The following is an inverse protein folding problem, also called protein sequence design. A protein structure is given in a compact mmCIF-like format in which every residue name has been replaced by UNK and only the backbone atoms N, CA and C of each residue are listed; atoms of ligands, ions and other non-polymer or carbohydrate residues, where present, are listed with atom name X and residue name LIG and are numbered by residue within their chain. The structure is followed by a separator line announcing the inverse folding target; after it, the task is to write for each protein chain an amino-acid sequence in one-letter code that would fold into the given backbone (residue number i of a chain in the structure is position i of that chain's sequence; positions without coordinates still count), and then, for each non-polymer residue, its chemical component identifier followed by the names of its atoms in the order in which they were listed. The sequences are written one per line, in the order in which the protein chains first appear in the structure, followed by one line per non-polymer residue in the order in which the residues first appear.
data_IF_688377386887
#
_entry.id   IF_688377386887
#
_cell.length_a   1.000
_cell.length_b   1.000
_cell.length_c   1.000
_cell.angle_alpha   90.00
_cell.angle_beta   90.00
_cell.angle_gamma   90.00
#
_symmetry.space_group_name_H-M   'P 1'
#
loop_
_entity.id
_entity.type
_entity.pdbx_description
1 polymer ?
#
# COMPACT_ATOMS: atom_id res chain seq x y z
N UNK A 1 -14.09 25.36 4.98
CA UNK A 1 -14.72 24.77 4.27
C UNK A 1 -13.76 24.27 2.79
N UNK A 2 -13.15 25.36 2.07
CA UNK A 2 -11.72 24.94 1.66
C UNK A 2 -11.02 23.69 1.94
N UNK A 3 -10.34 24.03 3.10
CA UNK A 3 -9.55 22.94 3.61
C UNK A 3 -10.51 21.89 3.86
N UNK A 4 -11.74 21.41 4.18
CA UNK A 4 -12.26 20.18 4.25
C UNK A 4 -12.31 19.71 2.47
N UNK A 5 -12.68 20.63 1.55
CA UNK A 5 -12.75 20.23 0.22
C UNK A 5 -11.53 19.77 -0.19
N UNK A 6 -10.62 20.11 -0.17
CA UNK A 6 -9.14 19.89 -0.49
C UNK A 6 -9.09 18.41 0.51
N UNK A 7 -9.16 18.19 1.38
CA UNK A 7 -8.88 17.06 1.90
C UNK A 7 -9.34 15.82 1.48
N UNK A 8 -11.16 15.77 0.71
CA UNK A 8 -12.10 15.23 0.65
C UNK A 8 -11.53 15.01 -0.79
N UNK A 9 -10.84 15.97 -1.40
CA UNK A 9 -10.43 15.70 -3.08
C UNK A 9 -9.08 14.96 -2.74
N UNK A 10 -8.39 15.18 -2.01
CA UNK A 10 -6.79 14.04 -1.71
C UNK A 10 -7.41 13.12 -1.76
N UNK A 11 -8.41 12.70 -0.14
CA UNK A 11 -8.53 11.29 -0.37
C UNK A 11 -9.48 10.42 -1.09
N UNK A 12 -10.19 11.49 -2.21
CA UNK A 12 -10.71 10.66 -3.28
C UNK A 12 -9.73 9.96 -3.99
N UNK A 13 -9.09 11.17 -4.35
CA UNK A 13 -7.82 10.62 -5.37
C UNK A 13 -6.80 9.89 -4.91
N UNK A 14 -6.33 9.72 -3.64
CA UNK A 14 -5.36 8.33 -2.68
C UNK A 14 -6.73 7.43 -3.08
N UNK A 15 -7.73 7.11 -2.77
CA UNK A 15 -8.42 6.36 -3.00
C UNK A 15 -8.94 5.57 -4.41
N UNK A 16 -8.64 6.68 -5.43
CA UNK A 16 -8.71 6.54 -7.16
C UNK A 16 -7.77 5.93 -7.45
N UNK A 17 -6.25 6.10 -6.87
CA UNK A 17 -5.25 5.24 -7.57
C UNK A 17 -5.20 4.14 -6.51
N UNK A 18 -5.16 4.22 -5.15
CA UNK A 18 -5.38 2.58 -4.40
C UNK A 18 -6.23 1.77 -4.61
N UNK A 19 -7.47 2.10 -5.45
CA UNK A 19 -8.47 1.05 -5.84
C UNK A 19 -8.21 0.98 -7.62
N UNK A 20 -7.65 1.54 -8.13
CA UNK A 20 -7.19 0.94 -9.44
C UNK A 20 -6.15 -0.43 -10.09
N UNK A 21 -5.40 0.07 -9.37
CA UNK A 21 -4.30 -0.81 -9.67
C UNK A 21 -5.19 -2.39 -9.01
N UNK A 22 -6.11 -2.46 -7.86
CA UNK A 22 -6.42 -4.12 -7.77
C UNK A 22 -7.70 -4.59 -9.10
N UNK A 23 -8.62 -3.34 -9.16
CA UNK A 23 -9.11 -3.87 -10.31
C UNK A 23 -8.19 -3.82 -11.87
N UNK A 24 -7.29 -3.56 -11.65
CA UNK A 24 -6.60 -3.87 -13.26
C UNK A 24 -5.94 -5.22 -12.92
N UNK A 25 -5.63 -5.84 -12.00
CA UNK A 25 -5.21 -6.94 -11.41
C UNK A 25 -6.28 -7.81 -11.47
N UNK A 26 -7.75 -7.91 -11.18
CA UNK A 26 -8.99 -8.06 -11.17
C UNK A 26 -9.60 -8.51 -12.78
N UNK A 27 -9.63 -7.44 -13.38
CA UNK A 27 -10.36 -7.27 -14.32
C UNK A 27 -9.21 -7.61 -15.60
N UNK A 28 -8.11 -7.29 -15.32
CA UNK A 28 -7.42 -7.57 -16.54
C UNK A 28 -6.35 -8.95 -16.33
N UNK A 29 -6.44 -9.68 -15.16
CA UNK A 29 -5.23 -10.49 -14.71
C UNK A 29 -4.05 -10.14 -14.29
N UNK A 30 -2.94 -11.06 -14.18
CA UNK A 30 -1.25 -10.22 -13.76
C UNK A 30 -0.82 -9.15 -14.78
N UNK A 31 -0.82 -9.66 -16.33
CA UNK A 31 0.10 -9.17 -17.09
C UNK A 31 -0.91 -7.63 -17.83
N UNK A 32 -1.37 -7.55 -17.35
CA UNK A 32 -2.87 -6.36 -17.34
C UNK A 32 -1.99 -4.95 -16.09
N UNK A 33 -2.22 -5.87 -14.70
CA UNK A 33 -1.66 -4.79 -13.67
C UNK A 33 -0.17 -4.61 -13.45
N UNK A 34 0.57 -5.73 -13.91
CA UNK A 34 1.73 -5.53 -14.33
C UNK A 34 2.22 -4.10 -14.86
N UNK A 35 1.67 -4.24 -16.58
CA UNK A 35 1.67 -2.85 -17.62
C UNK A 35 1.51 -1.91 -17.10
N UNK A 36 0.38 -1.87 -16.15
CA UNK A 36 -0.61 -0.64 -15.39
C UNK A 36 0.43 -0.26 -14.32
N UNK A 37 0.58 -1.10 -13.33
CA UNK A 37 1.49 -0.63 -12.11
C UNK A 37 3.22 -0.13 -12.70
N UNK A 38 4.04 -0.70 -13.71
CA UNK A 38 4.73 -0.22 -14.58
C UNK A 38 4.91 1.32 -15.14
N UNK A 39 3.28 1.09 -15.43
CA UNK A 39 3.19 2.34 -16.35
C UNK A 39 2.81 3.98 -15.65
N UNK A 40 2.26 3.15 -14.39
CA UNK A 40 2.20 4.40 -13.24
C UNK A 40 3.38 4.70 -12.43
N UNK A 41 4.52 3.76 -12.42
CA UNK A 41 5.76 4.07 -11.80
C UNK A 41 6.45 5.16 -12.52
N UNK A 42 6.63 4.23 -14.46
CA UNK A 42 7.23 5.19 -15.34
C UNK A 42 6.49 7.03 -15.28
N UNK A 43 5.44 6.98 -15.16
CA UNK A 43 4.74 8.28 -15.37
C UNK A 43 4.92 8.85 -14.01
N UNK A 44 5.17 8.49 -12.94
CA UNK A 44 5.48 9.31 -11.23
C UNK A 44 6.69 9.01 -11.39
N UNK A 45 7.75 8.40 -11.51
CA UNK A 45 9.07 9.01 -11.92
C UNK A 45 9.97 9.85 -12.75
N UNK A 46 8.86 10.06 -14.11
CA UNK A 46 8.83 11.00 -15.12
C UNK A 46 8.45 12.78 -14.22
N UNK A 47 6.96 12.68 -13.39
CA UNK A 47 6.70 13.30 -13.18
C UNK A 47 7.55 14.11 -12.05
N UNK A 48 8.21 13.05 -11.14
CA UNK A 48 9.35 13.98 -9.88
C UNK A 48 10.58 14.14 -10.70
N UNK A 49 11.17 13.42 -11.94
CA UNK A 49 11.73 14.22 -12.50
C UNK A 49 11.62 15.51 -13.04
N UNK A 50 10.56 15.41 -13.87
CA UNK A 50 10.13 17.23 -14.37
C UNK A 50 10.23 17.98 -13.28
N UNK A 51 9.52 17.79 -12.02
CA UNK A 51 9.88 19.06 -10.78
C UNK A 51 10.85 19.10 -10.40
N UNK A 52 12.27 18.30 -10.49
CA UNK A 52 13.11 18.68 -9.88
C UNK A 52 14.34 19.34 -11.05
N UNK A 53 13.82 18.94 -12.30
CA UNK A 53 14.83 19.97 -13.32
C UNK A 53 13.99 21.59 -13.50
N UNK A 54 12.31 21.58 -13.35
CA UNK A 54 12.04 22.76 -13.00
C UNK A 54 11.95 23.44 -11.69
N UNK A 55 12.72 24.17 -11.65
CA UNK A 55 13.34 24.94 -10.37
C UNK A 55 12.22 25.92 -10.23
N UNK A 56 11.15 25.92 -9.07
CA UNK A 56 10.43 26.27 -8.56
C UNK A 56 10.29 28.39 -8.59
N UNK A 57 11.69 28.30 -9.21
CA UNK A 57 11.70 30.37 -9.17
C UNK A 57 10.84 30.25 -10.39
N UNK A 58 10.35 29.76 -11.26
CA UNK A 58 9.99 30.16 -12.53
C UNK A 58 8.54 30.27 -12.52
N UNK A 59 8.04 31.09 -13.16
CA UNK A 59 6.21 31.25 -13.45
C UNK A 59 5.85 30.22 -14.31
N UNK A 60 6.64 29.54 -15.31
CA UNK A 60 6.08 28.65 -15.88
C UNK A 60 6.95 27.61 -15.46
N UNK A 61 7.77 27.06 -14.44
CA UNK A 61 7.44 26.17 -13.25
C UNK A 61 6.37 25.44 -12.81
N UNK A 62 6.14 27.04 -12.21
CA UNK A 62 5.02 26.42 -11.44
C UNK A 62 3.26 26.29 -12.64
N UNK A 63 3.36 26.85 -13.24
CA UNK A 63 2.14 26.09 -14.60
C UNK A 63 2.57 25.09 -14.55
N UNK A 64 3.45 24.29 -15.17
CA UNK A 64 3.80 23.02 -15.44
C UNK A 64 3.73 22.32 -14.81
N UNK A 65 3.58 22.76 -13.09
CA UNK A 65 3.85 21.64 -12.15
C UNK A 65 1.97 21.75 -11.68
N UNK A 66 1.23 22.56 -11.89
CA UNK A 66 0.16 23.21 -11.88
C UNK A 66 -0.68 22.25 -12.83
N UNK A 67 0.06 22.29 -13.95
CA UNK A 67 -0.32 21.46 -15.37
C UNK A 67 -0.53 19.83 -15.06
N UNK A 68 0.67 19.32 -14.56
CA UNK A 68 1.15 18.00 -14.24
C UNK A 68 0.19 17.56 -13.34
N UNK A 69 0.11 18.30 -12.00
CA UNK A 69 -0.95 18.19 -11.14
C UNK A 69 -2.45 17.85 -11.28
N UNK A 70 -3.04 18.59 -12.59
CA UNK A 70 -4.12 18.39 -12.99
C UNK A 70 -4.21 17.20 -13.89
N UNK A 71 -2.99 16.77 -14.81
CA UNK A 71 -3.07 15.64 -16.03
C UNK A 71 -3.61 14.51 -15.34
N UNK A 72 -2.75 14.27 -14.03
CA UNK A 72 -2.71 13.23 -12.81
C UNK A 72 -4.48 12.40 -12.89
N UNK A 73 -4.97 13.34 -12.62
CA UNK A 73 -6.65 12.72 -12.97
C UNK A 73 -7.16 12.36 -14.07
N UNK A 74 -6.74 12.38 -15.44
CA UNK A 74 -7.05 11.79 -16.81
C UNK A 74 -5.91 10.74 -17.26
N UNK A 75 -4.44 10.81 -17.01
CA UNK A 75 -3.44 9.86 -16.99
C UNK A 75 -3.94 8.15 -16.08
N UNK A 76 -4.40 8.89 -14.86
CA UNK A 76 -4.84 7.25 -13.96
C UNK A 76 -5.82 6.29 -14.84
N UNK A 77 -6.70 7.14 -15.11
CA UNK A 77 -7.81 6.30 -16.23
C UNK A 77 -7.75 5.85 -17.69
N UNK A 78 -7.06 6.72 -18.19
CA UNK A 78 -6.55 6.56 -19.85
C UNK A 78 -5.40 5.21 -19.37
N UNK A 79 -4.37 5.47 -18.45
CA UNK A 79 -3.40 4.24 -18.48
C UNK A 79 -4.00 2.98 -18.04
N UNK A 80 -5.28 2.98 -16.93
CA UNK A 80 -5.90 1.71 -16.64
C UNK A 80 -7.16 1.57 -18.08
N UNK A 81 -7.22 2.30 -18.46
CA UNK A 81 -8.04 1.42 -20.09
C UNK A 81 -7.08 1.04 -21.30
N UNK A 82 -5.99 1.79 -21.28
CA UNK A 82 -4.84 1.03 -22.04
C UNK A 82 -4.37 -0.28 -21.77
N UNK A 83 -4.00 -0.53 -20.67
CA UNK A 83 -3.79 -1.82 -20.42
C UNK A 83 -4.84 -2.76 -20.12
N UNK A 84 -5.59 -2.36 -19.56
CA UNK A 84 -7.26 -3.19 -19.80
C UNK A 84 -7.19 -3.69 -21.41
N UNK A 85 -7.11 -2.88 -22.49
CA UNK A 85 -7.27 -2.68 -23.90
C UNK A 85 -6.41 -3.41 -24.37
N UNK A 86 -5.04 -3.69 -24.25
CA UNK A 86 -3.96 -4.75 -24.74
C UNK A 86 -3.96 -5.84 -23.94
N UNK A 87 -3.79 -5.99 -22.81
CA UNK A 87 -3.34 -7.21 -21.41
C UNK A 87 -4.77 -8.25 -21.54
N UNK A 88 -6.00 -7.42 -21.12
CA UNK A 88 -7.23 -7.81 -20.51
C UNK A 88 -7.74 -9.02 -21.47
N UNK A 89 -7.70 -8.85 -22.52
CA UNK A 89 -8.24 -9.59 -24.13
C UNK A 89 -7.54 -10.64 -23.68
N UNK A 90 -6.22 -10.58 -23.83
CA UNK A 90 -5.57 -12.04 -23.73
C UNK A 90 -5.40 -12.88 -22.60
N UNK A 91 -6.36 -12.42 -21.69
CA UNK A 91 -6.46 -13.40 -20.44
C UNK A 91 -7.41 -14.41 -20.55
N UNK A 92 -7.91 -14.48 -21.41
CA UNK A 92 -8.48 -16.18 -21.81
C UNK A 92 -7.63 -16.95 -21.91
N UNK A 93 -6.29 -16.83 -22.41
CA UNK A 93 -5.45 -18.03 -22.46
C UNK A 93 -4.41 -17.65 -21.00
N UNK A 94 -4.42 -18.61 -20.56
CA UNK A 94 -3.65 -19.05 -19.08
C UNK A 94 -2.32 -19.20 -19.20
N UNK A 95 -1.71 -18.98 -20.46
CA UNK A 95 -0.45 -19.21 -21.06
C UNK A 95 0.80 -17.84 -20.34
N UNK A 96 1.55 -18.42 -19.21
CA UNK A 96 2.73 -17.58 -18.94
C UNK A 96 3.16 -16.34 -19.36
N UNK A 97 3.44 -15.29 -19.43
CA UNK A 97 4.21 -14.16 -19.98
C UNK A 97 5.62 -15.06 -20.71
N UNK A 98 6.08 -15.95 -19.71
CA UNK A 98 7.58 -16.50 -20.26
C UNK A 98 7.44 -18.18 -21.42
N UNK A 99 5.80 -18.00 -20.98
CA UNK A 99 5.45 -19.38 -22.72
C UNK A 99 4.96 -18.97 -23.46
N UNK A 100 4.67 -17.26 -23.60
CA UNK A 100 3.89 -16.37 -24.56
C UNK A 100 5.34 -15.84 -25.31
N UNK A 101 6.58 -15.56 -24.91
CA UNK A 101 8.00 -15.41 -25.25
C UNK A 101 8.51 -16.04 -25.99
N UNK A 102 8.21 -17.68 -25.35
CA UNK A 102 9.14 -18.91 -26.11
C UNK A 102 8.65 -18.86 -26.94
N UNK A 103 7.02 -19.75 -27.06
CA UNK A 103 6.21 -19.38 -28.15
C UNK A 103 6.20 -18.65 -29.52
N UNK A 104 6.39 -17.48 -28.95
CA UNK A 104 6.91 -16.13 -29.98
C UNK A 104 8.23 -16.50 -30.74
N UNK A 105 9.08 -16.31 -29.84
CA UNK A 105 10.89 -16.49 -30.63
C UNK A 105 10.99 -18.16 -31.04
N UNK A 106 9.68 -19.37 -30.81
CA UNK A 106 9.86 -20.12 -31.63
C UNK A 106 9.03 -20.70 -32.79
N UNK A 107 8.22 -19.68 -33.04
CA UNK A 107 7.02 -18.88 -34.27
C UNK A 107 7.56 -17.91 -35.27
N UNK A 108 8.36 -17.34 -34.95
CA UNK A 108 9.20 -16.24 -35.34
C UNK A 108 10.03 -16.48 -36.53
N UNK A 109 8.96 -16.98 -37.65
CA UNK A 109 9.61 -17.16 -39.21
C UNK A 109 9.19 -16.18 -39.99
N UNK A 110 8.62 -15.19 -40.12
CA UNK A 110 7.75 -14.39 -40.99
C UNK A 110 7.62 -12.90 -40.75
N UNK A 111 7.86 -12.48 -39.76
CA UNK A 111 7.44 -11.12 -39.46
C UNK A 111 8.75 -9.98 -38.95
N UNK A 112 8.14 -8.55 -39.10
CA UNK A 112 8.92 -7.74 -39.45
C UNK A 112 9.99 -7.58 -38.16
N UNK A 113 10.86 -6.87 -38.39
CA UNK A 113 12.18 -6.90 -37.49
C UNK A 113 11.65 -5.54 -36.26
N UNK A 114 10.76 -4.53 -36.75
CA UNK A 114 10.28 -3.75 -36.06
C UNK A 114 9.20 -4.10 -35.38
N UNK A 115 8.18 -5.68 -35.56
CA UNK A 115 7.11 -5.79 -34.95
C UNK A 115 8.12 -7.09 -33.82
N UNK A 116 8.69 -7.83 -34.51
CA UNK A 116 9.18 -8.54 -33.49
C UNK A 116 9.95 -7.60 -31.82
N UNK A 117 10.68 -6.37 -32.45
CA UNK A 117 10.91 -5.41 -31.13
C UNK A 117 9.74 -4.71 -30.42
N UNK A 118 8.85 -4.42 -31.54
CA UNK A 118 8.10 -3.02 -30.90
C UNK A 118 6.67 -3.68 -31.27
N UNK A 119 6.17 -4.59 -31.64
CA UNK A 119 4.88 -5.21 -32.12
C UNK A 119 4.31 -5.78 -30.57
N UNK A 120 2.74 -5.89 -30.71
CA UNK A 120 2.30 -6.89 -29.35
C UNK A 120 3.28 -8.32 -29.20
N UNK A 121 3.05 -8.27 -28.50
CA UNK A 121 4.20 -9.93 -27.83
C UNK A 121 5.45 -9.39 -27.79
N UNK A 122 6.11 -8.55 -28.09
CA UNK A 122 7.33 -8.38 -28.60
C UNK A 122 8.25 -8.54 -27.44
N UNK A 123 9.79 -8.66 -27.97
CA UNK A 123 10.54 -8.51 -26.89
C UNK A 123 10.95 -7.74 -25.99
N UNK A 124 10.37 -6.25 -26.33
CA UNK A 124 10.41 -4.92 -25.46
C UNK A 124 9.51 -5.64 -24.57
N UNK A 125 8.35 -5.69 -24.50
CA UNK A 125 7.08 -5.80 -23.62
C UNK A 125 7.31 -7.19 -22.64
N UNK A 126 7.92 -8.11 -23.05
CA UNK A 126 8.47 -9.03 -22.27
C UNK A 126 9.44 -8.51 -21.39
N UNK A 127 10.28 -8.15 -21.74
CA UNK A 127 11.50 -7.21 -21.15
C UNK A 127 11.10 -6.39 -20.12
N UNK A 128 10.45 -5.82 -20.37
CA UNK A 128 9.83 -4.89 -19.28
C UNK A 128 9.24 -5.39 -18.29
N UNK A 129 8.37 -5.99 -18.35
CA UNK A 129 6.81 -6.80 -17.49
C UNK A 129 8.14 -7.98 -16.50
N UNK A 130 8.64 -8.94 -17.22
CA UNK A 130 9.96 -10.01 -16.70
C UNK A 130 10.52 -8.88 -15.64
N UNK A 131 11.68 -7.44 -16.24
CA UNK A 131 12.64 -6.97 -15.68
C UNK A 131 11.52 -6.41 -14.02
N UNK A 132 10.07 -6.11 -14.51
CA UNK A 132 9.49 -5.40 -13.40
C UNK A 132 8.98 -6.68 -12.23
N UNK A 133 8.62 -7.30 -12.42
CA UNK A 133 7.96 -8.58 -11.65
C UNK A 133 9.77 -9.25 -10.68
N UNK A 134 10.38 -9.38 -11.58
CA UNK A 134 11.63 -9.51 -10.78
C UNK A 134 12.35 -8.61 -9.80
N UNK A 135 12.12 -7.09 -9.99
CA UNK A 135 12.61 -5.99 -9.20
C UNK A 135 11.46 -6.21 -8.03
N UNK A 136 10.32 -6.18 -8.10
CA UNK A 136 9.58 -6.40 -7.00
C UNK A 136 9.09 -7.17 -6.13
N UNK A 137 9.70 -8.97 -6.60
CA UNK A 137 10.21 -9.99 -5.71
C UNK A 137 11.64 -9.44 -5.10
N UNK A 138 12.36 -9.31 -5.40
CA UNK A 138 13.85 -8.68 -4.68
C UNK A 138 13.65 -7.77 -4.10
N UNK A 139 12.60 -6.88 -4.07
CA UNK A 139 12.64 -5.37 -3.20
C UNK A 139 11.44 -5.87 -2.08
N UNK A 140 10.82 -7.35 -2.58
CA UNK A 140 9.68 -7.84 -1.46
C UNK A 140 10.11 -7.62 0.12
N UNK A 141 11.53 -8.15 0.08
CA UNK A 141 11.67 -8.33 1.50
C UNK A 141 12.32 -7.12 2.16
N UNK A 142 12.94 -6.32 1.28
CA UNK A 142 12.84 -4.95 2.07
C UNK A 142 12.02 -4.12 1.87
N UNK A 143 10.74 -4.43 1.25
CA UNK A 143 9.86 -3.45 1.55
C UNK A 143 8.85 -4.46 2.82
N UNK A 144 8.78 -5.40 3.31
CA UNK A 144 8.61 -5.53 4.08
C UNK A 144 9.52 -5.68 5.68
N UNK A 145 10.56 -5.24 5.42
CA UNK A 145 11.39 -4.48 6.44
C UNK A 145 10.89 -2.90 6.70
N UNK A 146 11.35 -2.25 5.60
CA UNK A 146 10.57 -1.05 6.03
C UNK A 146 9.05 -0.92 6.10
N UNK A 147 8.19 -2.00 6.53
CA UNK A 147 6.74 -1.59 6.75
C UNK A 147 7.44 -1.72 8.49
N UNK A 148 7.71 -2.20 9.27
CA UNK A 148 8.18 -1.94 10.93
C UNK A 148 8.99 -1.38 10.71
N UNK A 149 9.96 -0.51 10.13
CA UNK A 149 10.56 0.50 10.30
C UNK A 149 9.94 1.95 10.03
N UNK A 150 8.88 2.03 9.37
CA UNK A 150 7.67 3.27 8.89
C UNK A 150 6.54 3.47 9.85
N UNK A 151 6.32 1.86 10.58
CA UNK A 151 5.23 1.38 11.75
C UNK A 151 5.76 2.06 13.11
N UNK A 152 7.27 1.81 13.33
CA UNK A 152 7.33 2.39 14.41
C UNK A 152 7.48 4.01 14.49
N UNK A 153 7.93 4.54 13.21
CA UNK A 153 7.51 6.48 13.39
C UNK A 153 6.45 6.65 12.90
N UNK A 154 5.42 5.90 13.14
CA UNK A 154 4.21 6.19 13.12
C UNK A 154 3.72 5.89 14.80
N UNK A 155 4.00 5.11 15.13
CA UNK A 155 3.92 5.00 16.71
C UNK A 155 4.39 6.27 17.35
N UNK A 156 5.59 6.50 17.23
CA UNK A 156 6.49 7.21 17.98
C UNK A 156 5.95 8.35 18.01
N UNK A 157 5.61 9.01 16.54
CA UNK A 157 4.61 10.10 16.44
C UNK A 157 3.42 10.32 17.01
N UNK A 158 2.68 9.35 16.75
CA UNK A 158 1.60 9.39 17.61
C UNK A 158 1.67 9.38 19.29
N UNK A 159 2.61 8.47 20.00
CA UNK A 159 2.86 8.93 21.25
C UNK A 159 3.07 10.40 21.76
N UNK A 160 4.19 10.91 21.00
CA UNK A 160 4.44 12.44 20.63
C UNK A 160 3.41 13.59 20.58
N UNK A 161 2.32 13.44 19.81
CA UNK A 161 1.25 14.08 19.83
C UNK A 161 0.57 13.78 21.00
N UNK A 162 0.37 12.43 21.48
CA UNK A 162 -0.71 12.60 22.48
C UNK A 162 -0.05 12.89 23.80
N UNK A 163 1.30 13.21 24.10
CA UNK A 163 1.46 14.55 24.92
C UNK A 163 1.86 15.13 24.80
N UNK A 164 1.69 16.08 23.66
CA UNK A 164 1.65 17.54 23.06
C UNK A 164 0.22 17.85 23.36
N UNK A 165 -0.77 16.62 23.12
CA UNK A 165 -2.15 17.23 23.23
C UNK A 165 -2.59 17.09 24.85
N UNK A 166 -1.94 16.28 25.40
CA UNK A 166 -2.56 16.55 27.09
C UNK A 166 -1.66 17.34 27.60
N UNK A 167 -0.49 17.65 27.25
CA UNK A 167 0.39 18.94 27.87
C UNK A 167 -0.70 20.86 27.47
N UNK A 168 -0.54 20.34 26.24
CA UNK A 168 -1.59 21.77 25.82
C UNK A 168 -2.93 21.99 26.43
N UNK A 169 -3.55 20.50 26.59
CA UNK A 169 -4.96 20.63 27.04
C UNK A 169 -4.93 21.14 28.59
N UNK A 170 -4.03 20.81 28.86
CA UNK A 170 -4.10 21.00 30.69
C UNK A 170 -5.08 20.52 31.82
N UNK A 171 -5.95 19.72 30.98
CA UNK A 171 -7.07 19.16 31.75
C UNK A 171 -6.98 17.30 31.88
N UNK A 172 -7.63 16.89 32.52
CA UNK A 172 -7.55 15.32 32.93
C UNK A 172 -8.15 14.49 31.98
N UNK A 173 -8.77 15.32 31.57
CA UNK A 173 -10.27 14.68 30.28
C UNK A 173 -9.20 14.27 29.11
N UNK A 174 -8.42 14.60 28.80
CA UNK A 174 -7.66 13.92 27.90
C UNK A 174 -6.54 13.17 28.52
N UNK A 175 -6.02 12.40 29.59
CA UNK A 175 -5.64 11.75 30.00
C UNK A 175 -6.20 10.73 29.65
N UNK A 176 -7.91 10.81 30.40
CA UNK A 176 -8.98 9.67 30.59
C UNK A 176 -9.01 9.34 29.13
N UNK A 177 -9.18 10.63 28.27
CA UNK A 177 -9.66 9.61 26.68
C UNK A 177 -8.44 8.94 26.43
N UNK A 178 -7.43 9.59 26.67
CA UNK A 178 -6.09 8.37 25.66
C UNK A 178 -6.19 7.52 26.40
N UNK A 179 -6.02 7.05 27.88
CA UNK A 179 -5.87 6.04 28.50
C UNK A 179 -7.22 5.10 28.15
N UNK A 180 -8.31 5.50 28.08
CA UNK A 180 -9.53 4.43 27.60
C UNK A 180 -8.95 4.32 25.72
N UNK A 181 -9.06 5.10 25.13
CA UNK A 181 -8.15 4.65 23.72
C UNK A 181 -7.38 3.12 24.01
N UNK A 182 -6.16 3.51 24.95
CA UNK A 182 -4.80 2.74 24.58
C UNK A 182 -5.65 1.36 25.14
N UNK A 183 -6.42 1.36 26.43
CA UNK A 183 -6.92 0.17 26.98
C UNK A 183 -8.01 -0.36 25.99
N UNK A 184 -8.73 0.22 24.79
CA UNK A 184 -9.96 -0.36 23.88
C UNK A 184 -8.76 -1.43 22.93
N UNK A 185 -7.76 -0.30 22.23
CA UNK A 185 -6.48 -1.05 21.56
C UNK A 185 -6.01 -2.57 22.01
N UNK A 186 -5.46 -2.37 23.51
CA UNK A 186 -4.79 -3.23 24.46
C UNK A 186 -6.05 -4.74 24.37
N UNK A 187 -7.47 -4.33 24.15
CA UNK A 187 -8.61 -5.14 24.21
C UNK A 187 -8.78 -6.12 23.24
N UNK A 188 -8.55 -5.19 22.22
CA UNK A 188 -8.54 -5.70 20.50
C UNK A 188 -7.84 -6.52 20.12
N UNK A 189 -6.56 -6.07 21.27
CA UNK A 189 -5.14 -6.76 20.07
C UNK A 189 -5.19 -8.33 21.10
N UNK A 190 -5.75 -8.35 22.68
CA UNK A 190 -5.94 -9.67 23.45
C UNK A 190 -6.95 -10.91 22.49
N UNK A 191 -7.69 -10.09 22.14
CA UNK A 191 -8.92 -10.68 21.61
C UNK A 191 -8.43 -11.31 20.25
N UNK A 192 -7.65 -10.33 19.30
CA UNK A 192 -6.99 -11.30 18.36
C UNK A 192 -5.86 -12.04 18.57
N UNK A 193 -5.25 -12.35 19.56
CA UNK A 193 -4.32 -13.13 20.09
C UNK A 193 -4.80 -14.48 20.43
N UNK A 194 -6.14 -14.33 20.83
CA UNK A 194 -6.97 -15.57 21.40
C UNK A 194 -7.63 -16.37 20.29
N UNK A 195 -7.73 -15.26 19.30
CA UNK A 195 -8.36 -16.02 17.78
C UNK A 195 -7.27 -16.61 17.18
N UNK A 196 -5.89 -16.67 17.19
CA UNK A 196 -4.94 -16.95 16.55
C UNK A 196 -4.46 -18.61 17.76
N UNK A 197 -4.33 -18.32 18.58
CA UNK A 197 -4.13 -19.53 19.67
C UNK A 197 -5.26 -20.43 19.18
N UNK A 198 -6.31 -20.07 18.58
CA UNK A 198 -7.43 -21.75 18.64
C UNK A 198 -7.27 -22.29 16.89
N UNK A 199 -5.85 -21.53 16.05
CA UNK A 199 -6.08 -22.25 14.74
C UNK A 199 -5.41 -23.43 15.02
N UNK A 200 -5.77 -24.90 14.38
CA UNK A 200 -5.45 -26.30 14.64
C UNK A 200 -4.26 -26.87 13.96
N UNK A 201 -3.52 -26.03 13.78
CA UNK A 201 -2.10 -26.13 13.03
C UNK A 201 -0.92 -24.97 12.93
N UNK A 202 -0.87 -24.93 14.14
CA UNK A 202 0.81 -24.35 14.92
C UNK A 202 1.66 -25.07 15.02
N UNK A 203 2.93 -24.76 14.71
CA UNK A 203 3.93 -25.60 14.43
C UNK A 203 5.06 -25.43 15.81
N UNK A 204 5.33 -26.34 16.23
CA UNK A 204 6.08 -26.24 17.38
C UNK A 204 6.98 -25.40 17.79
N UNK A 205 7.92 -24.90 16.31
CA UNK A 205 8.44 -23.81 16.48
C UNK A 205 7.92 -22.48 16.59
N UNK A 206 7.44 -22.13 15.48
CA UNK A 206 6.51 -21.22 15.79
C UNK A 206 5.85 -20.93 17.01
N UNK A 207 5.19 -21.77 17.27
CA UNK A 207 4.63 -21.62 18.82
C UNK A 207 5.55 -21.24 20.13
N UNK A 208 6.46 -21.65 19.86
CA UNK A 208 7.72 -20.90 20.66
C UNK A 208 8.54 -19.23 20.45
N UNK A 209 7.91 -19.31 18.98
CA UNK A 209 8.39 -17.72 18.38
C UNK A 209 7.06 -16.78 19.00
N UNK A 210 5.91 -17.50 19.12
CA UNK A 210 5.00 -16.31 18.94
C UNK A 210 5.14 -16.20 20.82
N UNK A 211 5.31 -17.31 21.46
CA UNK A 211 5.35 -17.06 23.13
C UNK A 211 6.29 -16.29 23.58
N UNK A 212 7.64 -16.38 22.77
CA UNK A 212 9.33 -15.33 22.84
C UNK A 212 8.66 -13.97 23.00
N UNK A 213 7.85 -13.97 21.36
CA UNK A 213 7.81 -12.23 20.97
C UNK A 213 6.89 -11.88 21.98
N UNK A 214 5.52 -12.44 22.37
CA UNK A 214 4.37 -11.72 23.20
C UNK A 214 5.05 -11.43 24.49
N UNK A 215 6.09 -12.38 24.91
CA UNK A 215 6.55 -11.99 26.36
C UNK A 215 7.77 -10.85 26.05
N UNK A 216 8.27 -10.75 25.26
CA UNK A 216 9.27 -9.37 24.97
C UNK A 216 8.56 -8.45 24.71
N UNK A 217 7.60 -8.34 23.97
CA UNK A 217 6.56 -6.87 23.55
C UNK A 217 5.94 -7.00 25.13
N UNK A 218 5.54 -7.70 25.83
CA UNK A 218 5.07 -6.94 27.31
C UNK A 218 6.10 -6.62 28.38
N UNK A 219 6.94 -7.35 28.63
CA UNK A 219 7.66 -6.69 28.74
C UNK A 219 8.59 -4.84 28.68
N UNK A 220 8.74 -5.18 27.05
CA UNK A 220 9.26 -3.86 26.58
C UNK A 220 8.12 -2.97 26.98
N UNK A 221 6.90 -2.87 26.27
CA UNK A 221 5.86 -2.06 26.81
C UNK A 221 5.59 -1.86 28.33
N UNK A 222 5.96 -2.86 28.90
CA UNK A 222 5.36 -2.41 30.46
C UNK A 222 6.89 -1.51 31.27
N UNK A 223 8.33 -1.57 30.72
CA UNK A 223 9.38 -0.97 30.98
C UNK A 223 9.67 0.43 29.95
N UNK A 224 8.92 0.50 28.85
CA UNK A 224 8.16 2.01 28.31
C UNK A 224 7.36 2.99 28.90
N UNK A 225 6.11 2.43 30.15
CA UNK A 225 5.36 3.18 30.52
C UNK A 225 6.22 3.31 32.47
N UNK A 226 6.77 2.34 32.13
CA UNK A 226 7.32 2.20 34.17
C UNK A 226 8.51 3.27 34.01
N UNK A 227 9.48 3.13 33.34
CA UNK A 227 10.49 4.24 33.00
C UNK A 227 9.55 5.65 32.59
N UNK A 228 9.14 6.16 32.20
CA UNK A 228 8.31 7.38 32.04
C UNK A 228 8.46 7.72 30.78
N UNK A 229 9.35 6.94 29.69
CA UNK A 229 9.54 7.27 28.39
C UNK A 229 8.75 7.15 27.06
N UNK A 230 7.99 5.64 27.56
CA UNK A 230 6.66 5.35 26.86
C UNK A 230 5.63 6.01 27.35
N UNK A 231 4.45 6.70 26.08
CA UNK A 231 3.47 6.44 26.70
C UNK A 231 2.63 5.17 26.44
N UNK A 232 1.33 5.04 27.32
CA UNK A 232 0.39 4.30 27.27
C UNK A 232 0.19 4.00 25.69
N UNK A 233 -0.48 4.99 25.27
CA UNK A 233 -1.11 4.89 23.45
C UNK A 233 -0.18 4.36 22.66
N UNK A 234 1.43 4.70 22.73
CA UNK A 234 2.18 4.27 21.77
C UNK A 234 2.98 2.89 22.61
N UNK A 235 2.63 2.52 23.55
CA UNK A 235 2.71 1.11 24.35
C UNK A 235 1.80 0.36 23.80
N UNK A 236 0.66 0.40 24.07
CA UNK A 236 -0.45 -0.04 22.95
C UNK A 236 -0.81 -0.21 21.94
N UNK A 237 -0.24 0.56 21.15
CA UNK A 237 -0.23 0.48 19.31
C UNK A 237 1.11 -0.66 19.15
N UNK A 238 2.27 -0.47 19.64
CA UNK A 238 3.21 -1.51 19.28
C UNK A 238 2.74 -2.65 20.08
N UNK A 239 2.14 -2.91 21.00
CA UNK A 239 1.58 -4.64 21.25
C UNK A 239 0.59 -4.96 20.34
N UNK A 240 -0.68 -3.89 19.93
CA UNK A 240 -1.46 -3.79 18.97
C UNK A 240 -0.51 -4.33 17.48
N UNK A 241 0.63 -3.83 16.99
CA UNK A 241 1.67 -4.08 16.02
C UNK A 241 2.12 -5.33 15.70
N UNK A 242 2.79 -5.63 16.99
CA UNK A 242 3.15 -7.42 17.36
C UNK A 242 2.09 -8.23 17.38
N UNK A 243 0.91 -8.10 18.04
CA UNK A 243 -0.48 -8.92 17.49
C UNK A 243 -0.44 -9.33 16.10
N UNK A 244 -0.48 -7.95 15.08
CA UNK A 244 -1.12 -7.22 13.77
C UNK A 244 0.03 -8.63 13.25
N UNK A 245 1.34 -8.56 13.37
CA UNK A 245 2.10 -9.18 12.47
C UNK A 245 2.28 -10.76 12.79
N UNK A 246 2.12 -11.18 14.40
CA UNK A 246 1.59 -12.76 14.76
C UNK A 246 0.43 -13.12 14.03
N UNK A 247 -0.51 -12.30 14.06
CA UNK A 247 -1.56 -12.60 13.31
C UNK A 247 -1.82 -13.02 11.55
N UNK A 248 -0.61 -11.84 10.91
CA UNK A 248 -0.38 -11.70 9.58
C UNK A 248 0.27 -13.54 9.12
N UNK A 249 1.27 -13.72 10.07
CA UNK A 249 1.81 -15.16 9.85
C UNK A 249 1.28 -16.15 9.66
N UNK A 250 -0.22 -16.45 10.73
CA UNK A 250 -0.76 -17.75 10.62
C UNK A 250 -1.81 -17.40 10.06
N UNK A 251 -2.83 -16.35 9.57
CA UNK A 251 -3.50 -16.12 8.73
C UNK A 251 -2.64 -15.99 7.81
N UNK A 252 -2.63 -16.72 6.97
CA UNK A 252 -3.25 -17.05 5.29
C UNK A 252 -4.61 -16.59 5.20
N UNK A 253 -4.76 -15.40 4.37
CA UNK A 253 -6.06 -14.70 4.86
C UNK A 253 -7.06 -15.36 3.83
N UNK A 254 -7.07 -16.05 3.87
CA UNK A 254 -8.24 -17.80 3.54
C UNK A 254 -9.37 -17.08 3.88
N UNK A 255 -10.51 -17.67 3.26
CA UNK A 255 -11.59 -17.21 3.87
C UNK A 255 -11.99 -18.42 4.45
N UNK A 256 -12.64 -18.13 5.58
CA UNK A 256 -13.45 -18.95 6.49
C UNK A 256 -14.48 -20.40 5.88
N UNK A 257 -13.76 -21.33 5.13
CA UNK A 257 -14.77 -22.42 4.45
C UNK A 257 -15.61 -23.16 5.83
N UNK A 258 -16.86 -22.31 5.53
CA UNK A 258 -17.82 -22.33 6.78
C UNK A 258 -19.28 -21.60 6.72
N UNK A 259 -18.89 -21.00 5.67
CA UNK A 259 -20.80 -20.79 5.20
C UNK A 259 -21.07 -20.20 3.90
N UNK A 260 -22.03 -21.10 2.50
CA UNK A 260 -21.99 -19.97 1.87
C UNK A 260 -21.87 -20.37 0.67
N UNK A 261 -21.64 -21.90 0.42
CA UNK A 261 -21.75 -22.88 -1.34
C UNK A 261 -23.18 -22.44 -1.63
N UNK A 262 -23.43 -21.52 -1.98
CA UNK A 262 -24.30 -20.88 -3.30
C UNK A 262 -24.45 -20.71 -4.80
N UNK A 263 -25.23 -21.67 -5.39
CA UNK A 263 -25.20 -21.60 -5.91
C UNK A 263 -25.75 -20.61 -7.24
N UNK A 264 -24.77 -19.98 -7.75
CA UNK A 264 -25.18 -18.09 -8.74
C UNK A 264 -25.23 -18.82 -10.18
N UNK A 265 -26.45 -19.46 -10.47
CA UNK A 265 -26.46 -20.53 -11.38
C UNK A 265 -26.49 -19.30 -12.51
N UNK A 266 -26.18 -20.07 -14.13
CA UNK A 266 -26.32 -19.32 -15.21
C UNK A 266 -27.46 -18.64 -15.55
N UNK A 267 -27.08 -17.05 -15.92
CA UNK A 267 -28.19 -15.95 -16.28
C UNK A 267 -28.15 -16.07 -17.55
N UNK A 268 -29.01 -16.57 -18.37
CA UNK A 268 -29.45 -16.78 -19.63
C UNK A 268 -29.41 -14.92 -19.99
N UNK A 269 -28.53 -14.38 -20.78
CA UNK A 269 -28.67 -13.47 -21.46
C UNK A 269 -29.71 -13.11 -22.85
N UNK A 270 -30.50 -12.49 -23.29
CA UNK A 270 -31.56 -12.96 -24.38
C UNK A 270 -30.38 -12.00 -25.37
N UNK A 271 -30.05 -12.20 -26.61
CA UNK A 271 -29.28 -12.14 -27.75
C UNK A 271 -30.24 -10.60 -27.96
N UNK A 272 -29.25 -9.75 -28.74
CA UNK A 272 -30.04 -8.63 -29.98
C UNK A 272 -29.19 -8.03 -30.49
N UNK A 273 -29.26 -8.24 -32.04
CA UNK A 273 -28.48 -8.03 -33.05
C UNK A 273 -28.39 -6.38 -33.34
N UNK A 274 -27.82 -6.42 -34.70
CA UNK A 274 -27.12 -4.91 -35.08
C UNK A 274 -27.50 -3.63 -35.79
N UNK A 275 -26.82 -2.68 -35.04
CA UNK A 275 -26.57 -1.41 -36.09
C UNK A 275 -27.16 -0.67 -37.23
N UNK A 276 -26.74 0.65 -37.38
CA UNK A 276 -26.34 1.80 -37.57
C UNK A 276 -27.75 3.10 -37.40
N UNK A 277 -27.45 4.19 -37.82
CA UNK A 277 -26.33 5.03 -37.85
C UNK A 277 -26.68 6.43 -37.55
N UNK A 278 -25.81 7.13 -36.31
CA UNK A 278 -25.21 8.57 -36.58
C UNK A 278 -26.34 9.83 -36.84
N UNK A 279 -26.09 10.69 -35.95
CA UNK A 279 -26.23 12.59 -36.06
C UNK A 279 -27.55 12.70 -36.87
N UNK A 280 -28.16 13.24 -35.46
CA UNK A 280 -28.91 14.92 -35.60
C UNK A 280 -29.41 15.11 -34.50
N UNK A 281 -28.01 15.39 -32.85
CA UNK A 281 -28.41 16.01 -31.89
C UNK A 281 -27.82 15.92 -30.41
N UNK A 282 -26.83 17.15 -30.73
CA UNK A 282 -25.29 16.86 -29.84
C UNK A 282 -25.81 17.58 -28.50
N UNK A 283 -27.58 18.24 -28.70
CA UNK A 283 -28.04 18.57 -27.28
C UNK A 283 -28.94 17.27 -26.71
N UNK A 284 -29.85 16.89 -27.23
CA UNK A 284 -30.45 15.46 -26.36
C UNK A 284 -29.09 14.20 -25.88
N UNK A 285 -27.52 14.02 -26.32
CA UNK A 285 -26.95 13.79 -25.99
C UNK A 285 -26.40 14.02 -24.61
N UNK A 286 -26.04 15.87 -24.63
CA UNK A 286 -25.58 15.96 -23.32
C UNK A 286 -26.37 15.71 -22.35
N UNK A 287 -27.76 15.72 -22.57
CA UNK A 287 -28.65 15.37 -21.63
C UNK A 287 -29.43 14.18 -21.51
N UNK A 288 -28.81 12.92 -22.53
CA UNK A 288 -28.88 11.78 -22.11
C UNK A 288 -27.68 11.20 -20.98
N UNK A 289 -26.65 12.02 -21.37
CA UNK A 289 -25.62 11.86 -20.51
C UNK A 289 -25.80 12.34 -18.76
N UNK A 290 -26.43 13.39 -19.00
CA UNK A 290 -26.18 13.84 -17.69
C UNK A 290 -27.59 12.93 -16.97
N UNK A 291 -28.45 12.54 -17.74
CA UNK A 291 -29.61 12.17 -16.62
C UNK A 291 -28.96 10.54 -16.86
N UNK A 292 -28.02 10.12 -17.40
CA UNK A 292 -27.66 8.74 -17.56
C UNK A 292 -26.46 8.68 -16.41
N UNK A 293 -26.20 9.77 -16.04
CA UNK A 293 -24.77 10.51 -14.92
C UNK A 293 -25.34 9.27 -13.47
N UNK A 294 -26.47 9.59 -12.87
CA UNK A 294 -26.75 8.82 -11.98
C UNK A 294 -27.15 7.11 -11.99
N UNK A 295 -27.73 6.64 -13.34
CA UNK A 295 -27.59 5.10 -13.46
C UNK A 295 -26.10 4.54 -13.56
N UNK A 296 -25.14 5.31 -14.06
CA UNK A 296 -24.00 5.27 -14.55
C UNK A 296 -22.89 5.49 -13.44
N UNK A 297 -23.24 6.44 -12.24
CA UNK A 297 -22.82 6.25 -11.00
C UNK A 297 -23.37 4.79 -10.29
N UNK A 298 -24.56 4.64 -10.35
CA UNK A 298 -25.26 3.57 -9.65
C UNK A 298 -24.65 2.27 -10.43
N UNK A 299 -24.43 2.04 -11.53
CA UNK A 299 -23.89 0.88 -11.97
C UNK A 299 -22.42 0.85 -11.81
N UNK A 300 -21.57 1.97 -11.74
CA UNK A 300 -20.30 2.03 -11.60
C UNK A 300 -20.10 1.74 -9.94
N UNK A 301 -20.98 2.26 -9.06
CA UNK A 301 -20.99 2.13 -7.36
C UNK A 301 -21.20 0.74 -7.08
N UNK A 302 -21.89 -0.46 -7.59
CA UNK A 302 -22.57 -1.57 -7.88
C UNK A 302 -21.52 -2.02 -8.13
N UNK A 303 -20.85 -2.13 -9.52
CA UNK A 303 -19.56 -2.58 -10.02
C UNK A 303 -18.64 -2.37 -9.16
N UNK A 304 -18.37 -1.66 -8.56
CA UNK A 304 -17.06 -1.26 -7.83
C UNK A 304 -17.59 -1.92 -6.26
N UNK A 305 -18.40 -2.32 -5.77
CA UNK A 305 -19.09 -2.87 -5.12
C UNK A 305 -18.84 -4.39 -4.69
N UNK A 306 -19.51 -4.37 -6.23
CA UNK A 306 -19.33 -5.80 -6.51
C UNK A 306 -17.77 -6.93 -6.19
N UNK A 307 -16.93 -6.06 -6.74
CA UNK A 307 -15.47 -5.89 -7.12
C UNK A 307 -14.78 -5.70 -5.40
N UNK A 308 -15.41 -4.92 -4.87
CA UNK A 308 -15.00 -5.38 -3.16
C UNK A 308 -15.75 -6.23 -2.57
N UNK A 309 -16.52 -7.06 -2.99
CA UNK A 309 -16.97 -8.30 -2.40
C UNK A 309 -16.68 -9.33 -3.23
N UNK A 310 -15.61 -9.30 -4.25
CA UNK A 310 -14.43 -10.40 -4.89
C UNK A 310 -13.01 -10.76 -3.87
N UNK A 311 -12.55 -8.95 -3.44
CA UNK A 311 -11.72 -9.00 -2.64
C UNK A 311 -12.10 -9.51 -0.98
N UNK A 312 -11.11 -10.48 -0.50
CA UNK A 312 -11.50 -10.79 1.00
C UNK A 312 -11.31 -9.09 1.92
N UNK A 313 -12.37 -8.95 3.03
CA UNK A 313 -12.14 -7.78 3.41
C UNK A 313 -10.43 -7.70 4.38
N UNK A 314 -10.43 -8.78 4.71
CA UNK A 314 -8.99 -8.92 5.52
C UNK A 314 -7.53 -8.17 4.09
N UNK A 315 -7.93 -8.59 3.85
CA UNK A 315 -6.61 -8.14 2.41
C UNK A 315 -7.26 -6.75 2.27
N UNK A 316 -8.32 -5.69 1.89
CA UNK A 316 -8.04 -4.47 1.95
C UNK A 316 -7.97 -4.14 3.06
N UNK A 317 -7.66 -4.74 4.61
CA UNK A 317 -7.74 -3.64 5.77
C UNK A 317 -5.77 -4.02 6.15
N UNK A 318 -5.51 -5.03 5.31
CA UNK A 318 -3.58 -5.52 5.32
C UNK A 318 -3.32 -3.91 4.82
N UNK A 319 -3.82 -4.03 3.28
CA UNK A 319 -3.01 -3.64 2.50
C UNK A 319 -3.43 -1.81 2.82
N UNK A 320 -4.51 -1.12 2.83
CA UNK A 320 -5.07 -0.33 3.37
C UNK A 320 -4.24 0.10 4.87
N UNK A 321 -3.75 -0.54 6.03
CA UNK A 321 -2.94 -0.23 7.01
C UNK A 321 -1.94 0.22 6.43
N UNK A 322 -0.83 -0.92 5.63
CA UNK A 322 0.02 -0.98 4.57
C UNK A 322 0.67 0.44 4.23
N UNK A 323 -0.74 0.74 3.25
CA UNK A 323 -0.49 2.02 2.53
C UNK A 323 -0.50 3.40 3.38
N UNK A 324 -1.19 3.43 4.21
CA UNK A 324 -1.73 4.68 5.64
C UNK A 324 0.10 4.53 6.54
N UNK A 325 0.80 3.50 6.67
CA UNK A 325 1.69 3.61 7.09
C UNK A 325 2.98 3.94 6.68
N UNK A 326 3.06 3.29 5.19
CA UNK A 326 4.03 4.48 4.26
C UNK A 326 4.30 5.97 3.80
N UNK A 327 3.18 6.01 3.60
CA UNK A 327 2.21 7.49 3.59
C UNK A 327 2.45 8.52 4.88
N UNK A 328 1.81 7.71 5.97
CA UNK A 328 2.48 8.94 6.94
C UNK A 328 3.55 8.90 6.98
N UNK A 329 4.72 7.84 7.32
CA UNK A 329 6.53 7.88 7.07
C UNK A 329 6.39 8.78 5.98
N UNK A 330 6.17 8.58 5.05
CA UNK A 330 6.56 10.12 4.02
C UNK A 330 6.53 11.57 4.41
N UNK A 331 5.54 11.69 5.40
CA UNK A 331 5.02 12.89 5.80
C UNK A 331 6.03 13.16 7.29
N UNK A 332 6.30 12.16 7.77
CA UNK A 332 6.62 12.60 9.14
C UNK A 332 8.72 12.23 9.09
N UNK A 333 8.94 11.77 7.90
CA UNK A 333 9.96 11.79 8.07
C UNK A 333 11.28 13.52 7.69
N UNK A 334 10.26 14.45 6.82
CA UNK A 334 10.67 15.72 6.65
C UNK A 334 10.39 16.03 7.81
N UNK A 335 9.64 16.33 8.01
CA UNK A 335 9.12 17.03 10.09
C UNK A 335 10.31 16.72 11.30
N UNK A 336 10.41 14.68 11.11
CA UNK A 336 11.82 14.92 12.19
C UNK A 336 12.55 15.42 11.76
N UNK A 337 13.00 14.99 10.37
CA UNK A 337 14.59 15.80 9.83
C UNK A 337 14.57 17.89 10.16
N UNK A 338 13.30 18.19 9.69
CA UNK A 338 13.35 19.65 10.54
C UNK A 338 13.34 19.89 11.79
N UNK A 339 12.69 18.93 12.95
CA UNK A 339 13.15 19.15 13.86
C UNK A 339 14.74 19.01 14.59
N UNK A 340 14.75 18.07 13.71
CA UNK A 340 16.61 17.36 14.42
C UNK A 340 17.52 18.31 13.89
N UNK A 341 17.46 18.88 12.78
CA UNK A 341 18.00 19.87 12.29
C UNK A 341 18.15 21.04 12.96
N UNK A 342 17.00 21.44 13.77
CA UNK A 342 16.75 23.02 14.82
C UNK A 342 17.74 22.15 16.01
N UNK A 343 17.59 21.18 16.16
CA UNK A 343 18.10 20.13 17.69
C UNK A 343 19.81 20.35 17.35
N UNK A 344 20.10 20.03 16.29
CA UNK A 344 21.57 19.82 15.71
C UNK A 344 22.69 20.61 15.80
N UNK A 345 21.85 21.86 15.70
CA UNK A 345 22.38 23.35 14.91
C UNK A 345 23.12 24.44 16.10
N UNK A 346 23.07 23.25 16.99
CA UNK A 346 24.04 23.93 18.31
C UNK A 346 25.47 23.01 18.48
N UNK A 347 25.99 22.13 18.46
CA UNK A 347 26.76 21.76 17.81
C UNK A 347 27.70 21.42 16.40
N UNK A 348 29.10 22.12 16.29
CA UNK A 348 29.28 22.38 14.74
C UNK A 348 30.46 21.01 14.39
N UNK A 349 29.81 19.75 14.06
CA UNK A 349 30.76 18.86 13.43
C UNK A 349 29.76 17.67 11.97
N UNK A 350 30.43 16.67 11.59
CA UNK A 350 29.91 15.71 10.51
C UNK A 350 29.35 16.19 9.20
N UNK A 351 30.27 16.68 8.21
CA UNK A 351 29.97 16.55 6.64
C UNK A 351 29.32 15.24 6.12
N UNK A 352 29.02 14.14 6.91
CA UNK A 352 28.44 12.90 6.36
C UNK A 352 26.92 12.90 6.54
N UNK A 353 26.69 13.74 7.51
CA UNK A 353 24.86 14.25 7.70
C UNK A 353 24.52 15.15 6.30
N UNK A 354 25.28 15.54 5.34
CA UNK A 354 24.95 16.53 4.48
C UNK A 354 24.78 15.25 3.25
N UNK A 355 25.20 14.33 2.95
CA UNK A 355 25.25 13.25 2.27
C UNK A 355 23.60 12.39 2.36
N UNK A 356 23.89 11.81 3.69
CA UNK A 356 22.62 11.61 4.07
C UNK A 356 21.43 12.12 3.72
N UNK A 357 21.58 13.33 3.86
CA UNK A 357 20.25 14.69 3.99
C UNK A 357 20.21 14.78 2.85
N UNK A 358 21.12 14.86 1.80
CA UNK A 358 20.26 14.50 -0.04
C UNK A 358 20.57 13.59 -0.30
N UNK A 359 20.67 12.73 -0.17
CA UNK A 359 20.08 10.95 -0.47
C UNK A 359 18.31 10.82 -0.10
N UNK A 360 18.35 11.45 1.38
CA UNK A 360 17.30 11.56 1.65
C UNK A 360 15.99 12.44 1.29
N UNK A 361 16.59 13.79 0.56
CA UNK A 361 16.14 14.91 -0.19
C UNK A 361 15.62 13.94 -1.19
N UNK A 362 16.29 13.73 -2.64
CA UNK A 362 16.37 12.64 -3.42
C UNK A 362 15.14 12.00 -3.21
N UNK A 363 15.34 11.21 -2.04
CA UNK A 363 14.28 9.86 -2.07
C UNK A 363 12.46 10.38 -1.50
N UNK A 364 12.96 11.21 -0.65
CA UNK A 364 11.35 12.13 -1.10
C UNK A 364 10.66 12.16 -2.05
N UNK A 365 11.71 12.73 -3.31
CA UNK A 365 10.82 13.56 -4.77
C UNK A 365 10.10 12.12 -5.18
N UNK A 366 10.88 11.09 -5.03
CA UNK A 366 10.58 10.06 -5.67
C UNK A 366 9.48 9.29 -4.62
N UNK A 367 8.92 9.59 -3.40
CA UNK A 367 8.09 9.29 -2.48
C UNK A 367 6.59 8.50 -3.77
N UNK A 368 5.88 9.20 -4.70
CA UNK A 368 5.22 8.77 -5.17
C UNK A 368 5.31 7.66 -5.96
N UNK A 369 6.65 7.31 -6.46
CA UNK A 369 6.90 6.35 -7.31
C UNK A 369 7.10 5.08 -6.49
N UNK A 370 8.11 5.30 -5.52
CA UNK A 370 8.39 4.17 -4.75
C UNK A 370 6.68 3.66 -3.46
N UNK A 371 6.05 4.69 -3.39
CA UNK A 371 4.74 4.04 -2.86
C UNK A 371 3.85 2.92 -3.47
N UNK A 372 4.16 3.21 -4.81
CA UNK A 372 3.28 2.34 -6.08
C UNK A 372 4.14 1.37 -6.36
N UNK A 373 5.38 1.36 -5.94
CA UNK A 373 6.29 -0.23 -6.33
C UNK A 373 6.20 -0.76 -4.98
N UNK A 374 6.19 -0.60 -3.85
CA UNK A 374 5.50 -1.38 -2.67
C UNK A 374 4.36 -1.82 -2.79
N UNK A 375 3.47 -1.26 -3.01
CA UNK A 375 2.03 -1.62 -3.22
C UNK A 375 1.83 -2.45 -3.97
N UNK A 376 2.06 -2.51 -5.20
CA UNK A 376 2.43 -3.13 -6.02
C UNK A 376 3.09 -4.57 -5.62
N UNK A 377 4.16 -4.86 -5.08
CA UNK A 377 4.84 -5.70 -4.24
C UNK A 377 4.15 -6.20 -3.42
N UNK A 378 3.59 -5.43 -2.62
CA UNK A 378 2.66 -5.98 -1.74
C UNK A 378 1.01 -6.75 -1.97
N UNK A 379 0.75 -6.38 -3.24
CA UNK A 379 -0.47 -6.76 -3.85
C UNK A 379 0.27 -8.24 -4.51
N UNK A 380 0.97 -8.07 -5.39
CA UNK A 380 2.09 -9.46 -6.25
C UNK A 380 2.33 -10.96 -5.00
N UNK A 381 2.65 -10.11 -3.76
CA UNK A 381 2.54 -11.12 -2.49
C UNK A 381 1.63 -11.74 -1.63
N UNK A 382 0.25 -11.34 -1.95
CA UNK A 382 -1.13 -11.20 -1.50
C UNK A 382 -2.08 -12.24 -2.67
N UNK A 383 -1.80 -11.94 -3.55
CA UNK A 383 -2.45 -12.65 -4.90
C UNK A 383 -1.44 -13.35 -5.83
N UNK A 384 -0.55 -14.49 -4.80
CA UNK A 384 0.48 -15.15 -5.96
C UNK A 384 -0.36 -16.29 -6.63
N UNK A 385 -0.04 -16.18 -7.66
CA UNK A 385 -1.10 -17.38 -8.45
C UNK A 385 -0.01 -19.32 -8.21
N UNK A 386 -1.25 -20.02 -7.71
CA UNK A 386 -0.94 -21.31 -7.54
C UNK A 386 -0.99 -21.95 -9.26
N UNK A 387 0.12 -22.60 -9.02
CA UNK A 387 0.01 -23.10 -10.96
C UNK A 387 -0.88 -24.59 -10.51
N UNK A 388 -2.02 -24.09 -10.15
CA UNK A 388 -2.93 -24.55 -10.52
C UNK A 388 -3.67 -24.45 -11.68
N UNK A 389 -4.86 -25.44 -12.26
CA UNK A 389 -5.84 -25.37 -13.44
C UNK A 389 -6.57 -24.26 -13.58
N UNK A 390 -6.82 -23.40 -12.14
CA UNK A 390 -8.13 -22.83 -12.21
C UNK A 390 -6.96 -21.30 -12.97
N UNK A 391 -5.88 -21.10 -12.92
CA UNK A 391 -5.14 -20.13 -13.46
C UNK A 391 -5.08 -18.80 -12.36
N UNK A 392 -5.03 -17.64 -12.48
CA UNK A 392 -4.86 -16.34 -11.53
C UNK A 392 -6.28 -16.69 -11.04
N UNK A 393 -5.93 -16.35 -9.79
CA UNK A 393 -7.10 -16.68 -8.80
C UNK A 393 -6.93 -16.11 -7.42
N UNK A 394 -8.08 -15.50 -7.10
CA UNK A 394 -7.85 -14.49 -5.49
C UNK A 394 -7.87 -15.39 -4.31
N UNK A 395 -7.10 -16.50 -4.24
CA UNK A 395 -6.51 -17.42 -3.01
C UNK A 395 -5.02 -16.80 -2.92
N UNK A 396 -4.60 -16.57 -1.31
CA UNK A 396 -3.55 -16.45 -0.72
C UNK A 396 -2.59 -17.43 -1.30
N UNK A 397 -1.46 -17.68 -1.46
CA UNK A 397 -0.33 -17.94 -2.25
C UNK A 397 0.58 -18.26 -0.81
N UNK A 398 1.32 -19.33 -1.24
CA UNK A 398 2.34 -19.40 0.03
C UNK A 398 3.25 -18.85 0.35
N UNK A 399 3.11 -17.95 1.61
CA UNK A 399 4.58 -16.69 1.64
C UNK A 399 5.65 -17.64 2.23
N UNK A 400 6.49 -18.02 1.18
CA UNK A 400 7.39 -18.19 1.61
C UNK A 400 8.40 -16.67 2.05
N UNK A 401 8.26 -16.01 2.64
CA UNK A 401 8.85 -14.67 3.48
C UNK A 401 8.26 -14.89 4.92
N UNK A 402 7.59 -16.10 5.69
CA UNK A 402 7.63 -16.10 7.11
C UNK A 402 8.33 -15.96 7.72
N UNK A 403 10.01 -16.11 7.57
CA UNK A 403 11.30 -16.05 8.38
C UNK A 403 11.84 -14.07 8.10
N UNK A 404 11.17 -13.86 6.68
CA UNK A 404 11.42 -11.96 6.65
C UNK A 404 10.30 -11.64 7.47
N UNK A 405 9.07 -11.65 7.82
CA UNK A 405 7.91 -11.58 8.53
C UNK A 405 8.61 -11.45 10.08
N UNK A 406 8.55 -12.55 10.98
CA UNK A 406 9.90 -12.88 11.86
C UNK A 406 10.92 -11.76 12.16
N UNK A 407 12.11 -11.83 11.03
CA UNK A 407 13.00 -10.93 11.30
C UNK A 407 12.04 -9.15 11.28
N UNK A 408 11.41 -8.81 10.72
CA UNK A 408 10.55 -7.36 10.44
C UNK A 408 10.37 -7.68 12.09
N UNK A 409 9.50 -8.64 12.98
CA UNK A 409 9.38 -8.37 14.00
C UNK A 409 10.16 -7.70 15.19
N UNK A 410 11.02 -8.88 14.89
CA UNK A 410 12.41 -8.94 15.93
C UNK A 410 13.14 -7.46 15.68
N UNK A 411 13.48 -6.80 14.55
CA UNK A 411 13.86 -5.61 14.34
C UNK A 411 13.26 -4.27 14.93
N UNK A 412 11.81 -4.61 14.53
CA UNK A 412 11.19 -3.59 15.19
C UNK A 412 11.06 -3.41 17.01
N UNK A 413 11.25 -4.59 17.41
CA UNK A 413 11.43 -4.62 18.49
C UNK A 413 12.46 -4.23 19.24
N UNK A 414 13.60 -4.61 18.74
CA UNK A 414 15.20 -4.24 18.43
C UNK A 414 15.41 -2.66 18.42
N UNK A 415 14.77 -2.04 17.82
CA UNK A 415 14.98 -0.61 17.41
C UNK A 415 13.95 0.01 18.85
N UNK A 416 12.69 -0.13 19.12
CA UNK A 416 11.87 0.55 20.11
C UNK A 416 13.31 0.63 21.16
N UNK A 417 13.07 -1.06 21.60
CA UNK A 417 14.03 -1.41 22.70
C UNK A 417 15.88 -0.06 22.57
N UNK A 418 16.17 -0.04 21.61
CA UNK A 418 17.19 1.04 21.11
C UNK A 418 17.01 2.27 22.15
N UNK A 419 15.60 3.02 21.23
CA UNK A 419 14.94 3.96 21.37
C UNK A 419 15.05 3.85 22.82
N UNK A 420 14.30 3.37 23.67
CA UNK A 420 14.01 3.65 24.91
C UNK A 420 15.47 3.50 25.93
N UNK A 421 16.60 2.86 25.19
CA UNK A 421 17.65 2.87 26.25
C UNK A 421 18.14 4.39 25.51
N UNK A 422 18.55 4.99 24.15
CA UNK A 422 18.95 6.19 23.67
C UNK A 422 18.05 7.26 24.53
N UNK A 423 16.77 7.00 24.74
CA UNK A 423 16.05 8.36 25.20
C UNK A 423 16.60 8.61 26.58
N UNK A 424 17.75 8.52 27.35
CA UNK A 424 17.89 8.50 28.60
C UNK A 424 18.14 10.20 29.57
N UNK A 425 18.66 10.82 28.37
CA UNK A 425 18.50 12.46 28.55
C UNK A 425 17.32 13.21 27.94
N UNK A 426 16.54 14.12 28.92
CA UNK A 426 16.26 15.52 28.29
C UNK A 426 14.50 15.35 27.67
N UNK A 427 13.70 14.18 28.17
CA UNK A 427 12.37 14.21 27.79
C UNK A 427 11.44 14.68 29.51
N UNK A 428 10.40 15.90 29.28
CA UNK A 428 10.00 16.49 30.05
C UNK A 428 9.18 15.06 30.90
N UNK A 429 9.09 14.89 31.81
CA UNK A 429 8.35 14.22 33.03
C UNK A 429 7.00 14.00 32.82
N UNK A 430 6.01 12.82 32.03
CA UNK A 430 4.80 12.40 31.79
C UNK A 430 4.10 12.57 33.13
N UNK A 431 3.30 13.53 33.28
CA UNK A 431 2.76 13.58 34.93
C UNK A 431 2.31 12.69 35.61
N UNK A 432 3.45 12.54 36.75
CA UNK A 432 3.04 11.44 38.13
C UNK A 432 2.99 12.69 39.17
N UNK A 433 1.72 13.15 39.26
CA UNK A 433 1.42 14.09 40.35
C UNK A 433 2.00 15.70 39.86
#
# INVERSE_FOLDING_TARGET
MWWIISILFSFVFLCSIVLSIPVAFDVGGRDSGLAYSLSLFIYYMLYSAICIVTLETTRLGRAVSALLRLSQWLVIPVLMIWALSQFAVDAGSSTSWVERTLGSIWHSKNTSWTEWVFGRDGVLETLMLGSWDNSLRYAGPVFQLLEGFCTLLVIQATGQITRWLVNRGRSDTWVIVFLAFSGSIIASAVYFLWRVAQFPQISNLDATLIGITMTTAVFLCAYGIGSGRGSPVEGSLLFAYVVLCVYQIFTDYLPSDGMGQAESGSLVQPQLPPLPPIIMASYSTLVHILASLPLAMRSSLTFLYAAFQTITPSVIISLAYRLFVFYSATRIIPSVRDLGVRAMMEEPDFEDSETANKLLGILSWFSPSILVAVYTSLLLQHFSTNDGPDGWSLRGGDVGGGTWRWINVGLTMGLYGVELYLSRDGQEHWKVD
#
